data_IF_532314477064
#
_entry.id   IF_532314477064
#
_cell.length_a   1.000
_cell.length_b   1.000
_cell.length_c   1.000
_cell.angle_alpha   90.00
_cell.angle_beta   90.00
_cell.angle_gamma   90.00
#
_symmetry.space_group_name_H-M   'P 1'
#
loop_
_entity.id
_entity.type
_entity.pdbx_description
1 polymer ?
#
# COMPACT_ATOMS: atom_id res chain seq x y z
N UNK A 1 -10.78 -10.50 -6.73
CA UNK A 1 -9.86 -9.43 -6.09
C UNK A 1 -8.23 -10.30 -6.20
N UNK A 2 -7.09 -9.72 -7.21
CA UNK A 2 -5.72 -10.29 -6.98
C UNK A 2 -5.36 -9.38 -6.20
N UNK A 3 -4.66 -9.71 -5.11
CA UNK A 3 -3.78 -8.89 -4.25
C UNK A 3 -2.60 -8.29 -5.67
N UNK A 4 -2.52 -9.00 -6.13
CA UNK A 4 -1.20 -7.97 -7.16
C UNK A 4 -1.23 -6.62 -7.72
N UNK A 5 -2.89 -6.59 -7.92
CA UNK A 5 -3.46 -4.99 -8.24
C UNK A 5 -3.28 -4.17 -7.24
N UNK A 6 -3.18 -4.56 -6.29
CA UNK A 6 -3.05 -3.87 -4.79
C UNK A 6 -1.65 -2.71 -4.83
N UNK A 7 -0.78 -4.14 -4.55
CA UNK A 7 0.50 -3.98 -4.85
C UNK A 7 1.06 -2.76 -5.65
N UNK A 8 0.14 -3.12 -7.25
CA UNK A 8 0.89 -2.21 -7.95
C UNK A 8 -0.12 -0.64 -7.96
N UNK A 9 -1.41 -0.87 -7.43
CA UNK A 9 -1.59 0.23 -7.18
C UNK A 9 -0.96 1.44 -6.00
N UNK A 10 -0.52 0.57 -5.14
CA UNK A 10 0.16 1.10 -3.88
C UNK A 10 1.62 1.94 -4.87
N UNK A 11 2.54 1.13 -5.24
CA UNK A 11 3.70 1.60 -6.31
C UNK A 11 3.31 2.26 -7.36
N UNK A 12 2.16 2.57 -7.63
CA UNK A 12 2.00 3.87 -8.83
C UNK A 12 1.81 4.97 -7.84
N UNK A 13 0.97 4.87 -6.64
CA UNK A 13 0.88 6.63 -6.01
C UNK A 13 2.30 6.81 -5.55
N UNK A 14 2.88 5.75 -4.83
CA UNK A 14 4.27 6.01 -4.22
C UNK A 14 4.72 7.53 -5.42
N UNK A 15 5.28 6.36 -6.53
CA UNK A 15 5.74 7.31 -7.37
C UNK A 15 5.04 8.56 -7.75
N UNK A 16 4.02 8.57 -8.17
CA UNK A 16 3.15 9.60 -8.48
C UNK A 16 3.01 11.02 -7.15
N UNK A 17 3.20 10.71 -6.09
CA UNK A 17 2.97 11.04 -4.69
C UNK A 17 4.09 12.32 -4.53
N UNK A 18 5.13 12.16 -4.92
CA UNK A 18 6.23 12.81 -4.62
C UNK A 18 7.17 12.39 -3.29
N UNK A 19 6.39 11.36 -2.45
CA UNK A 19 6.66 11.45 -1.32
C UNK A 19 7.74 10.40 -0.98
N UNK A 20 8.72 10.35 -0.26
CA UNK A 20 9.83 9.30 0.31
C UNK A 20 9.08 7.77 0.97
N UNK A 21 9.38 6.90 0.07
CA UNK A 21 9.33 5.47 0.69
C UNK A 21 9.25 5.10 2.30
N UNK A 22 10.28 6.11 2.57
CA UNK A 22 9.87 6.19 4.36
C UNK A 22 8.53 6.82 4.51
N UNK A 23 8.23 8.08 4.19
CA UNK A 23 6.79 8.66 4.56
C UNK A 23 5.78 7.71 4.56
N UNK A 24 5.54 7.17 3.19
CA UNK A 24 4.44 6.29 2.73
C UNK A 24 4.42 5.10 4.02
N UNK A 25 5.40 4.50 4.30
CA UNK A 25 5.88 3.53 5.00
C UNK A 25 5.14 3.85 6.46
N UNK A 26 5.43 4.98 7.15
CA UNK A 26 5.28 5.35 8.67
C UNK A 26 3.59 5.67 8.26
N UNK A 27 3.28 6.64 7.03
CA UNK A 27 1.31 6.68 7.20
C UNK A 27 0.72 5.05 7.70
N UNK A 28 1.74 4.27 6.65
CA UNK A 28 0.96 2.96 6.84
C UNK A 28 1.21 2.41 8.36
N UNK A 29 1.72 2.50 8.93
CA UNK A 29 2.13 2.01 10.25
C UNK A 29 3.27 0.55 10.12
N UNK A 30 3.71 0.92 8.56
CA UNK A 30 4.89 -0.37 8.35
C UNK A 30 6.57 -0.12 8.42
N UNK A 31 7.34 -1.12 8.15
CA UNK A 31 8.46 -0.55 7.76
C UNK A 31 8.53 -0.76 6.38
N UNK A 32 9.88 0.04 6.01
CA UNK A 32 10.54 0.55 4.68
C UNK A 32 10.28 -0.70 3.65
N UNK A 33 10.43 -1.58 4.35
CA UNK A 33 11.03 -2.95 3.49
C UNK A 33 9.61 -3.93 3.38
N UNK A 34 8.95 -3.83 4.39
CA UNK A 34 7.38 -4.41 4.43
C UNK A 34 6.47 -3.31 3.47
N UNK A 35 6.79 -2.50 3.34
CA UNK A 35 6.09 -1.46 1.78
C UNK A 35 6.40 -2.16 0.62
N UNK A 36 7.54 -2.42 0.58
CA UNK A 36 8.11 -2.55 -0.71
C UNK A 36 7.97 -4.28 -1.18
N UNK A 37 7.85 -4.79 -0.13
CA UNK A 37 6.81 -6.62 -0.15
C UNK A 37 5.27 -6.31 -0.76
N UNK A 38 4.40 -5.26 0.06
CA UNK A 38 3.28 -4.63 -0.35
C UNK A 38 3.05 -4.53 -2.01
N UNK A 39 4.02 -3.67 -2.28
CA UNK A 39 4.34 -3.43 -3.64
C UNK A 39 4.61 -4.53 -5.10
N UNK A 40 5.15 -5.51 -4.24
CA UNK A 40 5.58 -7.03 -5.25
C UNK A 40 4.09 -7.84 -5.13
N UNK A 41 2.70 -7.34 -4.54
CA UNK A 41 1.81 -8.72 -4.04
C UNK A 41 1.87 -9.66 -3.09
N UNK A 42 2.95 -9.37 -2.07
CA UNK A 42 3.12 -10.32 -1.33
C UNK A 42 1.97 -10.19 -0.18
N UNK A 43 1.65 -11.41 0.97
CA UNK A 43 0.52 -11.26 1.67
C UNK A 43 0.78 -10.28 2.60
N UNK A 44 -0.34 -9.61 2.47
CA UNK A 44 -0.63 -8.69 3.63
C UNK A 44 -1.79 -8.37 4.58
N UNK A 45 -1.49 -8.27 5.92
CA UNK A 45 -2.22 -8.31 6.98
C UNK A 45 -3.55 -7.19 6.89
N UNK A 46 -4.80 -8.05 6.95
CA UNK A 46 -6.20 -7.49 6.74
C UNK A 46 -6.02 -5.63 7.41
N UNK A 47 -5.60 -5.15 8.41
CA UNK A 47 -5.57 -3.91 9.19
C UNK A 47 -4.64 -2.96 8.30
N UNK A 48 -3.65 -3.77 7.83
CA UNK A 48 -2.73 -2.96 6.46
C UNK A 48 -3.33 -2.45 4.98
N UNK A 49 -4.56 -3.90 4.99
CA UNK A 49 -5.36 -3.60 3.59
C UNK A 49 -6.34 -1.99 3.89
N UNK A 50 -6.55 -2.09 5.41
CA UNK A 50 -7.60 -0.67 5.55
C UNK A 50 -6.97 0.15 5.27
N UNK A 51 -5.88 0.58 6.21
CA UNK A 51 -5.04 1.41 5.81
C UNK A 51 -4.62 1.63 4.56
N UNK A 52 -4.00 1.05 3.55
CA UNK A 52 -4.11 1.10 2.27
C UNK A 52 -5.33 1.78 1.98
N UNK A 53 -6.19 1.01 1.73
CA UNK A 53 -7.56 2.33 1.70
C UNK A 53 -7.99 2.86 2.10
N UNK A 54 -7.47 3.58 2.96
CA UNK A 54 -7.39 5.05 3.67
C UNK A 54 -6.64 5.60 2.67
N UNK A 55 -5.09 5.56 2.63
CA UNK A 55 -4.45 6.25 2.29
C UNK A 55 -4.29 6.14 0.88
N UNK A 56 -5.13 5.31 -0.27
CA UNK A 56 -5.46 5.53 -1.90
C UNK A 56 -6.93 5.90 -1.93
N UNK A 57 -7.28 6.46 -1.05
CA UNK A 57 -8.62 7.03 -0.88
C UNK A 57 -9.80 6.17 -1.51
N UNK A 58 -9.60 5.01 -1.86
CA UNK A 58 -10.42 4.08 -2.59
C UNK A 58 -11.47 2.93 -1.26
N UNK A 59 -12.45 2.54 -1.96
CA UNK A 59 -13.23 1.47 -0.53
C UNK A 59 -12.52 0.45 -0.83
N UNK A 60 -12.08 0.02 0.64
CA UNK A 60 -11.99 -1.44 1.26
C UNK A 60 -12.42 -2.59 0.08
N UNK A 61 -13.77 -2.65 0.12
CA UNK A 61 -14.52 -3.25 -0.29
C UNK A 61 -13.96 -3.21 -2.02
N UNK A 62 -13.22 -2.06 -2.05
CA UNK A 62 -12.56 -2.44 -4.00
C UNK A 62 -11.58 -2.72 -4.26
N UNK A 63 -10.55 -2.78 -3.16
CA UNK A 63 -9.36 -3.64 -3.27
C UNK A 63 -9.25 -4.80 -2.87
#
# INVERSE_FOLDING_TARGET
MHFNDIGQQLRAYRMESGLKAEEIAARLGVSRAALYRYEKGEVIKLDTVKRLAELLKISPLTL
#
